data_IF_932187019651
#
_entry.id   IF_932187019651
#
_cell.length_a   1.000
_cell.length_b   1.000
_cell.length_c   1.000
_cell.angle_alpha   90.00
_cell.angle_beta   90.00
_cell.angle_gamma   90.00
#
_symmetry.space_group_name_H-M   'P 1'
#
loop_
_entity.id
_entity.type
_entity.pdbx_description
1 polymer ?
#
# COMPACT_ATOMS: atom_id res chain seq x y z
N UNK A 1 -0.21 10.82 78.98
CA UNK A 1 1.05 9.86 78.67
C UNK A 1 0.19 9.14 77.46
N UNK A 2 0.43 9.42 76.44
CA UNK A 2 -0.22 8.45 75.40
C UNK A 2 0.32 8.71 74.11
N UNK A 3 1.02 7.54 74.23
CA UNK A 3 1.94 6.79 72.98
C UNK A 3 1.48 7.05 71.62
N UNK A 4 1.45 7.47 70.72
CA UNK A 4 0.99 7.61 68.95
C UNK A 4 1.79 6.54 68.43
N UNK A 5 1.87 5.03 68.28
CA UNK A 5 2.05 4.50 67.56
C UNK A 5 1.66 4.83 65.86
N UNK A 6 2.29 5.50 64.97
CA UNK A 6 2.40 5.67 63.49
C UNK A 6 2.76 4.59 63.09
N UNK A 7 1.81 3.75 62.38
CA UNK A 7 2.03 2.30 61.36
C UNK A 7 2.17 3.15 60.04
N UNK A 8 3.10 3.30 59.22
CA UNK A 8 3.48 3.66 58.34
C UNK A 8 3.04 2.34 57.00
N UNK A 9 1.79 2.53 56.27
CA UNK A 9 1.71 1.64 55.33
C UNK A 9 2.65 2.05 53.97
N UNK A 10 3.18 0.98 53.79
CA UNK A 10 4.25 0.87 52.19
C UNK A 10 3.39 0.44 51.57
N UNK A 11 2.58 1.17 50.73
CA UNK A 11 2.07 0.18 49.43
C UNK A 11 2.46 0.36 48.11
N UNK A 12 3.62 -0.83 48.28
CA UNK A 12 4.01 -1.29 46.64
C UNK A 12 3.33 -1.51 45.55
N UNK A 13 2.93 -0.63 45.12
CA UNK A 13 2.21 -0.31 43.84
C UNK A 13 3.27 -1.19 42.85
N UNK A 14 3.92 -2.50 42.53
CA UNK A 14 3.70 -3.31 41.82
C UNK A 14 3.47 -2.95 40.21
N UNK A 15 3.71 -2.10 39.74
CA UNK A 15 3.25 -2.01 38.16
C UNK A 15 3.60 -2.89 37.28
N UNK A 16 2.45 -4.24 36.93
CA UNK A 16 2.99 -5.04 36.32
C UNK A 16 2.98 -4.64 34.70
N UNK A 17 3.84 -4.00 34.16
CA UNK A 17 4.45 -3.75 32.77
C UNK A 17 4.20 -5.49 31.89
N UNK A 18 2.73 -5.72 31.55
CA UNK A 18 2.24 -6.18 30.90
C UNK A 18 3.48 -5.62 29.05
N UNK A 19 4.90 -5.84 29.15
CA UNK A 19 4.80 -5.83 27.54
C UNK A 19 4.21 -6.52 26.63
N UNK A 20 3.14 -5.92 25.91
CA UNK A 20 2.68 -6.74 25.11
C UNK A 20 3.53 -6.87 23.93
N UNK A 21 4.06 -8.12 23.81
CA UNK A 21 4.89 -8.81 22.61
C UNK A 21 4.20 -8.37 21.36
N UNK A 22 3.82 -7.14 20.40
CA UNK A 22 3.50 -6.94 19.41
C UNK A 22 3.92 -8.07 18.35
N UNK A 23 3.68 -9.33 18.22
CA UNK A 23 4.09 -10.51 17.35
C UNK A 23 4.08 -9.20 16.05
N UNK A 24 5.37 -9.03 15.60
CA UNK A 24 5.46 -8.71 14.29
C UNK A 24 4.85 -9.39 13.19
N UNK A 25 3.61 -8.85 12.50
CA UNK A 25 3.43 -9.47 11.62
C UNK A 25 4.41 -9.86 10.58
N UNK A 26 4.16 -11.22 9.81
CA UNK A 26 5.26 -11.51 9.06
C UNK A 26 5.00 -11.57 7.89
N UNK A 27 5.44 -10.29 7.26
CA UNK A 27 4.97 -9.86 5.88
C UNK A 27 5.04 -11.23 4.63
N UNK A 28 4.47 -11.46 3.73
CA UNK A 28 4.44 -12.29 2.74
C UNK A 28 6.24 -12.03 1.67
N UNK A 29 6.75 -13.29 1.20
CA UNK A 29 7.74 -12.75 0.72
C UNK A 29 7.73 -12.21 -0.88
N UNK A 30 8.46 -11.40 -1.05
CA UNK A 30 8.16 -10.47 -2.68
C UNK A 30 8.14 -11.25 -3.83
N UNK A 31 8.67 -12.10 -4.09
CA UNK A 31 8.56 -13.52 -4.95
C UNK A 31 7.17 -14.25 -4.75
N UNK A 32 6.57 -14.34 -3.56
CA UNK A 32 5.38 -14.55 -3.79
C UNK A 32 4.63 -13.66 -4.36
N UNK A 33 4.49 -12.07 -4.00
CA UNK A 33 4.07 -10.84 -4.65
C UNK A 33 4.10 -10.88 -5.75
N UNK A 34 5.29 -11.72 -6.32
CA UNK A 34 5.35 -11.13 -8.33
C UNK A 34 4.20 -12.19 -8.66
N UNK A 35 4.00 -12.91 -8.14
CA UNK A 35 2.72 -13.97 -8.59
C UNK A 35 1.29 -13.09 -9.21
N UNK A 36 1.19 -11.93 -8.28
CA UNK A 36 0.17 -11.01 -8.87
C UNK A 36 0.41 -10.30 -9.40
N UNK A 37 1.60 -9.35 -9.64
CA UNK A 37 1.72 -8.72 -10.84
C UNK A 37 1.44 -8.82 -12.34
N UNK A 38 0.83 -8.02 -13.16
CA UNK A 38 0.06 -8.14 -14.25
C UNK A 38 0.96 -9.03 -14.83
N UNK A 39 0.38 -10.15 -16.16
CA UNK A 39 1.08 -10.86 -16.81
C UNK A 39 0.94 -10.21 -18.46
N UNK A 40 -0.18 -9.78 -18.45
CA UNK A 40 -0.23 -9.18 -19.82
C UNK A 40 0.68 -8.18 -20.46
N UNK A 41 1.15 -8.05 -21.93
CA UNK A 41 2.03 -7.05 -22.71
C UNK A 41 1.08 -5.93 -22.71
N UNK A 42 1.72 -4.75 -23.14
CA UNK A 42 0.95 -3.52 -23.40
C UNK A 42 1.69 -3.47 -24.64
N UNK A 43 0.43 -2.91 -25.95
CA UNK A 43 1.27 -2.67 -27.12
C UNK A 43 2.01 -1.17 -27.61
N UNK A 44 3.32 -1.43 -27.69
CA UNK A 44 4.04 -0.15 -27.48
C UNK A 44 5.37 -0.35 -26.63
N UNK A 45 4.79 -1.18 -25.51
CA UNK A 45 6.01 -1.13 -24.12
C UNK A 45 6.48 -2.10 -24.44
N UNK A 46 7.94 -1.77 -23.67
CA UNK A 46 8.67 -2.97 -23.53
C UNK A 46 8.39 -3.45 -21.78
N UNK A 47 7.98 -4.53 -21.35
CA UNK A 47 8.16 -5.41 -20.13
C UNK A 47 9.27 -5.30 -19.30
N UNK A 48 9.28 -4.90 -18.22
CA UNK A 48 10.91 -4.71 -17.82
C UNK A 48 10.50 -5.93 -17.12
N UNK A 49 11.74 -6.95 -16.11
CA UNK A 49 11.59 -8.32 -15.70
C UNK A 49 10.87 -7.64 -14.50
N UNK A 50 10.40 -8.69 -13.38
CA UNK A 50 10.09 -7.98 -12.10
C UNK A 50 10.73 -8.37 -11.32
N UNK A 51 10.99 -7.12 -10.11
CA UNK A 51 11.50 -7.13 -8.95
C UNK A 51 10.73 -7.19 -7.73
N UNK A 52 11.58 -6.75 -6.63
CA UNK A 52 11.11 -6.78 -5.50
C UNK A 52 12.29 -6.65 -4.41
N UNK A 53 11.75 -6.87 -3.38
CA UNK A 53 12.43 -6.87 -1.82
C UNK A 53 11.55 -7.05 -0.73
N UNK A 54 12.25 -8.40 0.45
CA UNK A 54 11.47 -7.93 1.64
C UNK A 54 12.58 -7.45 2.61
N UNK A 55 12.22 -6.35 3.56
CA UNK A 55 12.93 -5.83 4.53
C UNK A 55 12.38 -6.10 5.70
N UNK A 56 13.49 -6.07 6.80
CA UNK A 56 12.84 -6.10 8.32
C UNK A 56 14.16 -5.72 9.12
N UNK A 57 13.10 -4.10 9.62
CA UNK A 57 14.07 -3.59 11.03
C UNK A 57 13.14 -2.73 12.00
N UNK A 58 13.94 -2.91 13.11
CA UNK A 58 13.67 -2.39 14.06
C UNK A 58 11.91 -2.78 14.47
N UNK A 59 11.85 -4.72 14.26
CA UNK A 59 10.84 -4.64 14.63
C UNK A 59 9.39 -4.70 13.39
N UNK A 60 9.56 -4.02 12.79
CA UNK A 60 8.86 -3.88 11.33
C UNK A 60 9.41 -4.60 10.07
N UNK A 61 8.09 -5.17 9.09
CA UNK A 61 9.14 -6.26 8.09
C UNK A 61 7.51 -5.36 7.20
N UNK A 62 8.68 -5.17 5.73
CA UNK A 62 7.87 -4.91 4.55
C UNK A 62 8.14 -5.51 3.42
N UNK A 63 7.13 -6.00 2.66
CA UNK A 63 7.84 -6.73 1.42
C UNK A 63 6.81 -5.88 0.23
N UNK A 64 7.88 -5.83 -1.19
CA UNK A 64 7.18 -5.19 -2.26
C UNK A 64 7.81 -6.38 -3.39
N UNK A 65 6.61 -6.21 -4.31
CA UNK A 65 7.25 -6.60 -5.97
C UNK A 65 6.75 -5.34 -6.96
N UNK A 66 7.59 -5.59 -8.14
CA UNK A 66 7.08 -4.47 -8.98
C UNK A 66 7.70 -5.19 -10.27
N UNK A 67 7.00 -4.57 -11.60
CA UNK A 67 7.32 -4.49 -12.65
C UNK A 67 6.98 -3.11 -13.51
N UNK A 68 7.56 -3.01 -14.23
CA UNK A 68 7.76 -1.55 -14.73
C UNK A 68 7.43 -1.99 -16.21
N UNK A 69 6.68 -0.90 -17.38
CA UNK A 69 6.56 -1.18 -18.45
C UNK A 69 7.35 0.53 -18.73
N UNK A 70 7.78 0.18 -20.55
CA UNK A 70 8.62 1.09 -21.06
C UNK A 70 8.06 1.62 -22.41
N UNK A 71 7.89 3.06 -22.46
CA UNK A 71 7.85 3.36 -24.17
C UNK A 71 8.50 4.52 -24.42
N UNK A 72 9.74 4.46 -25.36
CA UNK A 72 10.89 5.09 -25.59
C UNK A 72 11.30 5.73 -24.29
N UNK A 73 11.92 6.64 -24.09
CA UNK A 73 12.58 7.46 -23.06
C UNK A 73 12.01 7.83 -22.08
N UNK A 74 10.72 8.55 -22.71
CA UNK A 74 10.09 9.40 -21.11
C UNK A 74 8.92 8.88 -20.74
N UNK A 75 8.28 7.87 -21.30
CA UNK A 75 6.94 7.26 -20.84
C UNK A 75 7.26 5.67 -20.14
N UNK A 76 6.54 5.84 -18.71
CA UNK A 76 6.55 4.48 -18.22
C UNK A 76 5.44 4.45 -17.47
N UNK A 77 5.35 3.04 -17.12
CA UNK A 77 4.06 2.71 -15.92
C UNK A 77 4.52 1.55 -15.14
N UNK A 78 4.47 1.85 -14.18
CA UNK A 78 4.67 1.45 -12.77
C UNK A 78 3.48 0.75 -12.06
N UNK A 79 4.20 -0.91 -12.03
CA UNK A 79 3.11 -1.29 -11.39
C UNK A 79 3.75 -2.36 -9.69
N UNK A 80 3.25 -1.79 -8.68
CA UNK A 80 4.05 -2.16 -7.14
C UNK A 80 2.39 -2.37 -6.37
N UNK A 81 3.16 -3.70 -5.43
CA UNK A 81 2.42 -4.54 -5.05
C UNK A 81 3.14 -4.45 -3.27
N UNK A 82 2.89 -3.87 -2.32
CA UNK A 82 3.31 -3.56 -1.27
C UNK A 82 2.67 -4.84 -0.34
N UNK A 83 3.02 -5.60 0.90
CA UNK A 83 2.45 -6.07 1.88
C UNK A 83 3.08 -4.88 3.04
N UNK A 84 2.21 -4.63 3.53
CA UNK A 84 2.42 -3.43 4.93
C UNK A 84 1.71 -3.68 6.25
N UNK A 85 1.25 -5.22 6.28
CA UNK A 85 1.09 -6.04 7.53
C UNK A 85 1.80 -5.92 8.48
N UNK A 86 3.30 -5.03 8.44
CA UNK A 86 3.78 -5.25 9.43
C UNK A 86 4.16 -3.52 9.84
N UNK A 87 3.51 -2.70 9.11
CA UNK A 87 3.42 -1.26 9.68
C UNK A 87 2.00 -1.24 10.19
N UNK A 88 1.71 0.13 11.31
CA UNK A 88 0.12 -0.13 11.46
C UNK A 88 -0.23 1.26 10.32
N UNK A 89 -1.36 0.63 9.78
CA UNK A 89 -2.31 0.91 8.89
C UNK A 89 -2.44 2.55 8.81
N UNK A 90 -2.46 3.31 9.94
CA UNK A 90 -3.08 4.40 10.05
C UNK A 90 -1.91 5.50 9.93
N UNK A 91 0.05 4.52 9.68
CA UNK A 91 0.40 5.56 9.20
C UNK A 91 1.10 5.85 7.98
N UNK A 92 -0.16 4.94 7.17
CA UNK A 92 0.28 4.46 5.21
C UNK A 92 -0.35 5.77 5.01
N UNK A 93 -1.08 6.82 5.52
CA UNK A 93 -2.18 7.74 5.15
C UNK A 93 -3.61 6.84 4.38
N UNK A 94 -3.48 5.21 4.25
CA UNK A 94 -4.56 4.93 3.77
C UNK A 94 -5.77 4.91 4.58
N UNK A 95 -6.17 5.33 6.00
CA UNK A 95 -6.99 5.30 6.62
C UNK A 95 -7.90 6.36 5.87
N UNK A 96 -7.61 7.48 4.72
CA UNK A 96 -7.88 8.45 3.49
C UNK A 96 -8.43 7.66 2.78
N UNK A 97 -8.16 6.53 1.95
CA UNK A 97 -8.19 6.11 0.99
C UNK A 97 -9.75 5.47 0.95
N UNK A 98 -10.42 4.76 2.31
CA UNK A 98 -11.30 3.90 2.03
C UNK A 98 -12.45 4.62 3.10
N UNK A 99 -12.33 5.47 3.26
CA UNK A 99 -13.55 6.21 4.06
C UNK A 99 -14.42 7.11 3.89
N UNK A 100 -14.66 7.37 2.62
CA UNK A 100 -14.82 8.76 1.87
C UNK A 100 -14.98 8.56 0.54
N UNK A 101 -16.02 9.32 -0.04
CA UNK A 101 -16.42 9.10 -1.36
C UNK A 101 -16.31 10.27 -1.74
N UNK A 102 -15.26 10.56 -3.29
CA UNK A 102 -15.25 12.04 -3.23
C UNK A 102 -14.81 12.07 -4.49
N UNK A 103 -14.79 12.80 -5.57
CA UNK A 103 -14.40 13.67 -6.14
C UNK A 103 -13.52 15.57 -6.67
N UNK A 104 -12.94 14.98 -7.32
CA UNK A 104 -12.17 16.15 -7.60
C UNK A 104 -11.64 16.27 -8.57
N UNK A 105 -11.87 17.71 -9.37
CA UNK A 105 -11.82 17.91 -10.65
C UNK A 105 -11.37 19.41 -11.15
N UNK A 106 -10.13 19.71 -11.61
CA UNK A 106 -9.82 21.06 -11.60
C UNK A 106 -9.36 20.94 -13.66
N UNK A 107 -8.68 22.38 -13.85
CA UNK A 107 -8.37 22.58 -15.39
C UNK A 107 -7.28 21.50 -16.02
N UNK A 108 -6.77 21.21 -15.43
CA UNK A 108 -5.38 19.96 -15.31
C UNK A 108 -5.35 18.73 -14.66
N UNK A 109 -6.45 18.40 -14.75
CA UNK A 109 -6.43 16.99 -13.74
C UNK A 109 -7.74 16.50 -13.35
N UNK A 110 -7.99 15.28 -12.45
CA UNK A 110 -8.63 14.95 -11.53
C UNK A 110 -7.98 14.04 -10.32
N UNK A 111 -8.92 14.05 -9.60
CA UNK A 111 -8.99 13.02 -8.26
C UNK A 111 -10.08 12.61 -8.00
N UNK A 112 -10.27 10.87 -7.89
CA UNK A 112 -11.54 10.54 -7.38
C UNK A 112 -11.30 9.31 -6.88
N UNK A 113 -12.75 9.14 -5.50
CA UNK A 113 -12.32 7.92 -5.30
C UNK A 113 -12.98 6.82 -6.11
N UNK A 114 -12.44 5.47 -6.15
CA UNK A 114 -12.59 4.12 -7.64
C UNK A 114 -12.93 3.09 -6.36
N UNK A 115 -13.49 1.82 -7.08
CA UNK A 115 -13.50 0.63 -6.70
C UNK A 115 -13.16 -0.21 -7.82
N UNK A 116 -12.39 -1.14 -7.57
CA UNK A 116 -11.85 -2.02 -8.84
C UNK A 116 -11.90 -3.56 -8.41
N UNK A 117 -12.58 -4.11 -8.57
CA UNK A 117 -12.82 -5.78 -8.28
C UNK A 117 -13.69 -6.06 -6.69
N UNK A 118 -14.10 -4.49 -6.36
CA UNK A 118 -14.91 -5.10 -4.88
C UNK A 118 -13.50 -4.40 -4.12
N UNK A 119 -12.20 -3.86 -4.47
CA UNK A 119 -11.28 -3.26 -3.67
C UNK A 119 -11.48 -1.38 -3.62
N UNK A 120 -11.40 -0.86 -2.70
CA UNK A 120 -11.33 0.93 -2.91
C UNK A 120 -10.09 1.08 -2.88
N UNK A 121 -9.89 2.50 -3.35
CA UNK A 121 -8.84 3.17 -3.81
C UNK A 121 -8.75 4.30 -4.18
N UNK A 122 -8.10 4.85 -4.68
CA UNK A 122 -8.30 6.41 -5.41
C UNK A 122 -7.37 6.43 -6.78
N UNK A 123 -7.92 7.15 -7.98
CA UNK A 123 -7.06 7.45 -9.08
C UNK A 123 -7.55 8.80 -8.91
N UNK A 124 -6.06 9.08 -10.24
CA UNK A 124 -5.36 10.74 -10.42
C UNK A 124 -4.90 10.57 -11.35
N UNK A 125 -5.46 11.85 -12.40
CA UNK A 125 -4.68 12.23 -13.56
C UNK A 125 -4.57 13.75 -13.45
N UNK A 126 -3.16 13.88 -13.75
CA UNK A 126 -2.89 15.43 -14.54
C UNK A 126 -2.30 15.70 -15.77
N UNK A 127 -2.51 16.48 -16.28
CA UNK A 127 -2.34 17.01 -17.36
C UNK A 127 -2.16 18.11 -17.95
N UNK A 128 -0.95 18.65 -17.40
CA UNK A 128 -0.37 19.83 -17.69
C UNK A 128 0.67 19.82 -18.73
N UNK A 129 1.31 21.31 -19.06
CA UNK A 129 2.24 21.03 -20.58
C UNK A 129 3.36 20.50 -19.92
N UNK A 130 4.00 20.52 -18.92
CA UNK A 130 5.43 20.04 -18.20
C UNK A 130 5.33 18.79 -17.76
N UNK A 131 3.94 18.33 -17.23
CA UNK A 131 3.41 16.62 -16.63
C UNK A 131 2.52 16.15 -16.85
N UNK A 132 2.92 14.89 -17.45
CA UNK A 132 1.35 13.97 -18.20
C UNK A 132 1.58 13.29 -16.50
N UNK A 133 0.42 12.56 -16.09
CA UNK A 133 0.74 11.87 -15.29
C UNK A 133 -0.26 11.24 -14.75
N UNK A 134 -1.02 9.60 -14.25
CA UNK A 134 -2.01 9.16 -13.66
C UNK A 134 -1.27 7.99 -12.81
N UNK A 135 -2.20 8.30 -11.95
CA UNK A 135 -2.35 6.81 -11.01
C UNK A 135 -3.30 6.16 -10.30
N UNK A 136 -3.29 4.81 -9.93
CA UNK A 136 -4.13 4.08 -9.09
C UNK A 136 -3.53 3.98 -7.55
N UNK A 137 -4.05 4.08 -6.64
CA UNK A 137 -4.15 3.10 -5.55
C UNK A 137 -5.30 2.43 -5.08
N UNK A 138 -4.86 1.36 -4.75
CA UNK A 138 -5.89 0.56 -4.09
C UNK A 138 -5.30 -0.40 -2.89
N UNK A 139 -6.62 -0.30 -1.56
CA UNK A 139 -5.95 -1.52 -0.53
C UNK A 139 -6.52 -2.84 -0.67
N UNK A 140 -5.96 -4.03 -0.62
CA UNK A 140 -6.04 -4.93 -0.74
C UNK A 140 -6.31 -5.53 0.27
N UNK A 141 -7.28 -6.12 0.78
CA UNK A 141 -7.38 -7.36 1.64
C UNK A 141 -7.09 -6.34 3.30
N UNK A 142 -7.13 -5.04 3.53
CA UNK A 142 -6.86 -4.11 4.63
C UNK A 142 -4.77 -4.83 4.75
N UNK A 143 -4.27 -5.13 4.39
CA UNK A 143 -3.54 -5.65 4.29
C UNK A 143 -1.93 -5.54 2.88
N UNK A 144 -2.33 -5.20 1.72
CA UNK A 144 -1.92 -5.31 0.55
C UNK A 144 -1.95 -3.95 -0.14
N UNK A 145 -1.10 -2.49 -0.53
CA UNK A 145 -1.32 -1.65 -1.10
C UNK A 145 -0.77 -1.83 -2.56
N UNK A 146 -1.50 -2.21 -3.61
CA UNK A 146 -1.23 -2.42 -4.93
C UNK A 146 -1.54 -0.65 -5.67
N UNK A 147 -0.35 -0.41 -5.86
CA UNK A 147 -0.42 1.23 -7.13
C UNK A 147 -0.08 0.90 -8.23
N UNK A 148 -0.34 1.97 -9.10
CA UNK A 148 0.08 1.95 -10.38
C UNK A 148 0.53 3.58 -10.53
N UNK A 149 1.60 3.56 -11.70
CA UNK A 149 1.67 4.66 -11.64
C UNK A 149 2.30 4.93 -13.42
N UNK A 150 1.82 5.72 -13.62
CA UNK A 150 2.19 6.46 -15.42
C UNK A 150 2.72 7.49 -14.85
N UNK A 151 3.58 7.76 -15.99
CA UNK A 151 5.02 9.04 -16.05
C UNK A 151 5.06 9.19 -17.54
N UNK A 152 4.86 10.55 -18.16
CA UNK A 152 4.56 10.84 -19.21
C UNK A 152 3.43 10.56 -20.02
N UNK A 153 2.55 9.86 -19.16
CA UNK A 153 1.43 9.44 -19.67
C UNK A 153 0.40 10.34 -18.76
N UNK A 154 -1.25 10.29 -19.58
CA UNK A 154 -2.19 10.57 -18.45
C UNK A 154 -3.40 9.73 -18.69
N UNK A 155 -3.06 8.68 -19.28
CA UNK A 155 -3.67 7.44 -19.70
C UNK A 155 -4.34 6.51 -18.70
N UNK A 156 -5.11 6.69 -17.89
CA UNK A 156 -5.61 6.30 -16.96
C UNK A 156 -5.92 5.07 -16.87
N UNK A 157 -6.76 4.30 -18.30
CA UNK A 157 -7.43 2.96 -19.17
C UNK A 157 -6.47 2.51 -19.51
N UNK A 158 -5.11 2.30 -19.23
CA UNK A 158 -3.72 1.29 -19.25
C UNK A 158 -3.34 0.81 -17.83
N UNK A 159 -4.22 1.81 -16.81
CA UNK A 159 -3.52 1.43 -15.45
C UNK A 159 -4.67 0.09 -15.15
N UNK A 160 -6.15 0.84 -15.63
CA UNK A 160 -7.04 -0.37 -15.21
C UNK A 160 -7.02 -1.85 -16.22
N UNK A 161 -6.41 -1.70 -17.33
CA UNK A 161 -6.02 -2.82 -18.60
C UNK A 161 -4.95 -4.19 -17.89
N UNK A 162 -3.95 -3.30 -16.86
CA UNK A 162 -3.11 -3.77 -16.46
C UNK A 162 -3.97 -4.55 -14.81
N UNK A 163 -4.95 -3.75 -13.87
CA UNK A 163 -5.80 -4.09 -12.98
C UNK A 163 -6.78 -5.26 -13.39
N UNK A 164 -7.28 -5.70 -14.40
CA UNK A 164 -8.21 -6.44 -14.74
C UNK A 164 -7.39 -7.76 -15.01
N UNK A 165 -6.18 -7.63 -15.51
CA UNK A 165 -5.17 -9.06 -15.36
C UNK A 165 -4.95 -9.18 -14.23
N UNK A 166 -4.72 -8.68 -13.26
CA UNK A 166 -4.24 -8.50 -11.71
C UNK A 166 -5.46 -9.69 -11.30
N UNK A 167 -5.15 -10.54 -10.30
CA UNK A 167 -6.31 -11.49 -9.19
C UNK A 167 -6.31 -10.76 -8.15
N UNK A 168 -6.63 -9.50 -7.75
CA UNK A 168 -6.88 -9.32 -6.35
C UNK A 168 -7.84 -9.52 -5.31
N UNK A 169 -8.84 -10.58 -6.11
CA UNK A 169 -9.55 -11.20 -4.95
C UNK A 169 -8.97 -12.77 -4.72
N UNK A 170 -7.35 -12.81 -5.23
CA UNK A 170 -6.49 -14.26 -4.68
C UNK A 170 -6.00 -13.35 -4.10
N UNK A 171 -5.17 -12.38 -4.32
CA UNK A 171 -4.24 -11.71 -3.16
C UNK A 171 -4.78 -11.20 -2.12
N UNK A 172 -5.97 -10.72 -1.79
CA UNK A 172 -6.47 -11.11 -0.78
C UNK A 172 -6.96 -11.85 0.36
N UNK A 173 -6.33 -12.78 -0.34
CA UNK A 173 -6.57 -14.38 0.73
C UNK A 173 -4.97 -14.89 1.06
N UNK A 174 -4.36 -13.95 0.41
CA UNK A 174 -2.49 -14.48 0.78
C UNK A 174 -2.42 -14.32 2.08
N UNK A 175 -1.78 -15.22 2.79
CA UNK A 175 -1.44 -15.72 4.48
C UNK A 175 0.01 -15.96 3.90
N UNK A 176 0.61 -16.32 5.12
CA UNK A 176 1.68 -16.87 5.23
C UNK A 176 2.10 -18.06 4.60
#
# INVERSE_FOLDING_TARGET
>A
MRKVVALALVLAVGGLFLAASQATQKVVSFKRLQEFLPKIDLAGYTKGKPSGETSSAMGMSTSEARVTYEKGDDISIRVKISDVAGVPFAQMGASVIGMTEFENETETGYEKSIKVQGFRGTENVQNTEDNKSCGITLVVGDRFMVELTGSGTNDAALLHKLLDDMKLGDLSKVTQ
#
